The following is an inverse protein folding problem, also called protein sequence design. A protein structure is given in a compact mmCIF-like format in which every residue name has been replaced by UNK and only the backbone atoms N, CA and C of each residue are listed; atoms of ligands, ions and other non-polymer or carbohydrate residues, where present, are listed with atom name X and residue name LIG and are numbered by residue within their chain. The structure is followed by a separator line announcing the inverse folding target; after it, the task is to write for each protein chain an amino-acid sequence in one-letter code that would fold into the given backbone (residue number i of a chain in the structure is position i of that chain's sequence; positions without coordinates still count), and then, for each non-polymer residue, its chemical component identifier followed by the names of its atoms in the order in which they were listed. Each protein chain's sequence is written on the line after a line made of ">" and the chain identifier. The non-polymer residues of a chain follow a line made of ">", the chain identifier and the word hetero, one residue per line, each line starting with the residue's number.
data_IF_979046290697
#
_entry.id   IF_979046290697
#
_cell.length_a   1.000
_cell.length_b   1.000
_cell.length_c   1.000
_cell.angle_alpha   90.00
_cell.angle_beta   90.00
_cell.angle_gamma   90.00
#
_symmetry.space_group_name_H-M   'P 1'
#
loop_
_entity.id
_entity.type
_entity.pdbx_description
1 polymer ?
#
# COMPACT_ATOMS: atom_id res chain seq x y z
N UNK A 1 9.30 11.20 5.40
CA UNK A 1 8.61 10.03 4.37
C UNK A 1 8.23 10.58 3.36
N UNK A 2 7.68 10.04 1.78
CA UNK A 2 6.97 10.56 0.69
C UNK A 2 5.70 9.80 0.57
N UNK A 3 5.05 10.68 0.18
CA UNK A 3 3.97 9.98 -0.24
C UNK A 3 4.11 8.89 -1.39
N UNK A 4 4.86 9.92 -2.26
CA UNK A 4 5.37 9.33 -4.33
C UNK A 4 6.94 9.77 -4.10
N UNK A 5 7.63 9.08 -4.29
CA UNK A 5 9.17 9.89 -4.54
C UNK A 5 9.34 9.29 -6.28
N UNK A 6 8.75 9.87 -7.04
CA UNK A 6 9.34 9.90 -8.82
C UNK A 6 10.57 9.44 -8.89
N UNK A 7 11.85 10.09 -8.33
CA UNK A 7 12.84 10.05 -8.83
C UNK A 7 13.22 8.56 -8.40
N UNK A 8 12.43 8.26 -7.35
CA UNK A 8 13.29 6.87 -6.72
C UNK A 8 12.43 6.32 -7.59
N UNK A 9 11.63 5.88 -7.72
CA UNK A 9 10.63 4.99 -8.70
C UNK A 9 11.74 5.16 -10.28
N UNK A 10 12.13 5.90 -10.72
CA UNK A 10 12.49 6.09 -11.73
C UNK A 10 13.78 5.63 -11.65
N UNK A 11 14.47 5.88 -11.06
CA UNK A 11 15.98 4.95 -10.32
C UNK A 11 16.07 3.48 -10.45
N UNK A 12 14.97 3.11 -10.00
CA UNK A 12 14.88 1.56 -9.78
C UNK A 12 14.39 1.29 -11.83
N UNK A 13 13.52 1.89 -12.12
CA UNK A 13 13.41 1.40 -13.81
C UNK A 13 14.77 1.75 -14.62
N UNK A 14 15.99 2.12 -14.06
CA UNK A 14 16.78 2.64 -15.00
C UNK A 14 16.26 3.91 -16.00
N UNK A 15 15.71 4.96 -14.95
CA UNK A 15 14.51 5.84 -16.16
C UNK A 15 13.89 5.68 -17.10
N UNK A 16 13.19 4.65 -16.88
CA UNK A 16 12.24 4.36 -18.09
C UNK A 16 11.22 5.02 -18.10
N UNK A 17 10.71 6.02 -17.96
CA UNK A 17 9.41 6.73 -17.65
C UNK A 17 8.27 5.79 -18.51
N UNK A 18 8.43 5.53 -19.28
CA UNK A 18 7.54 4.48 -20.32
C UNK A 18 6.90 3.53 -19.48
N UNK A 19 7.68 2.67 -19.01
CA UNK A 19 7.68 1.69 -17.69
C UNK A 19 6.92 2.21 -16.07
N UNK A 20 7.68 3.48 -16.08
CA UNK A 20 6.56 4.01 -14.69
C UNK A 20 5.35 4.00 -15.27
N UNK A 21 4.91 5.10 -16.14
CA UNK A 21 3.75 4.86 -16.64
C UNK A 21 2.81 3.67 -16.41
N UNK A 22 3.17 2.54 -17.28
CA UNK A 22 2.36 1.41 -16.96
C UNK A 22 2.10 1.00 -15.66
N UNK A 23 3.38 1.31 -14.61
CA UNK A 23 3.00 1.10 -13.34
C UNK A 23 2.43 1.86 -12.43
N UNK A 24 2.05 2.93 -13.14
CA UNK A 24 1.07 4.05 -12.17
C UNK A 24 -0.40 3.47 -12.73
N UNK A 25 -0.68 3.37 -14.27
CA UNK A 25 -1.70 2.79 -14.34
C UNK A 25 -2.42 1.46 -13.77
N UNK A 26 -1.26 0.60 -13.52
CA UNK A 26 -1.69 -0.62 -12.85
C UNK A 26 -1.79 -0.35 -11.49
N UNK A 27 -1.35 0.38 -10.79
CA UNK A 27 -1.64 1.00 -9.41
C UNK A 27 -2.83 1.33 -9.49
N UNK A 28 -3.15 2.46 -10.08
CA UNK A 28 -5.00 3.35 -10.21
C UNK A 28 -5.49 2.21 -10.71
N UNK A 29 -5.65 1.05 -11.61
CA UNK A 29 -6.55 0.45 -12.04
C UNK A 29 -6.75 -1.15 -11.68
N UNK A 30 -5.80 -2.08 -11.02
CA UNK A 30 -5.16 -2.95 -10.21
C UNK A 30 -5.15 -3.18 -8.65
N UNK A 31 -4.88 -1.98 -8.14
CA UNK A 31 -4.67 -2.08 -6.65
C UNK A 31 -5.43 -1.66 -6.23
N UNK A 32 -6.49 -2.11 -5.86
CA UNK A 32 -7.35 -1.65 -4.75
C UNK A 32 -7.26 -2.38 -3.66
N UNK A 33 -7.41 -0.96 -2.46
CA UNK A 33 -7.58 -1.29 -1.03
C UNK A 33 -8.60 -0.71 -0.55
N UNK A 34 -9.51 -1.46 -0.08
CA UNK A 34 -10.71 -1.33 0.26
C UNK A 34 -10.85 -1.69 1.89
N UNK A 35 -11.21 -0.67 2.15
CA UNK A 35 -11.10 -0.99 4.21
C UNK A 35 -12.34 -1.88 4.82
N UNK A 36 -13.08 -1.90 3.93
CA UNK A 36 -14.87 -2.88 4.44
C UNK A 36 -14.23 -3.97 3.93
N UNK A 37 -13.55 -4.23 3.19
CA UNK A 37 -13.10 -5.61 2.56
C UNK A 37 -12.00 -6.35 3.94
N UNK A 38 -11.31 -5.18 4.20
CA UNK A 38 -10.24 -5.87 5.17
C UNK A 38 -10.46 -5.76 6.23
N UNK A 39 -11.84 -5.18 6.70
CA UNK A 39 -12.63 -5.42 7.86
C UNK A 39 -13.35 -6.48 8.37
N UNK A 40 -14.46 -6.84 7.25
CA UNK A 40 -14.83 -8.09 6.66
C UNK A 40 -13.63 -9.16 7.18
N UNK A 41 -12.42 -9.62 6.34
CA UNK A 41 -11.88 -10.50 6.73
C UNK A 41 -11.47 -10.84 8.34
N UNK A 42 -11.09 -9.83 8.69
CA UNK A 42 -10.57 -9.68 10.54
C UNK A 42 -11.98 -10.00 10.81
N UNK A 43 -13.41 -9.81 11.10
CA UNK A 43 -14.13 -9.51 11.58
C UNK A 43 -14.41 -11.16 11.73
N UNK A 44 -14.30 -11.81 9.90
CA UNK A 44 -14.66 -13.38 10.03
C UNK A 44 -13.20 -14.37 10.64
N UNK A 45 -12.48 -13.81 11.22
CA UNK A 45 -11.59 -14.66 11.52
C UNK A 45 -10.35 -14.83 10.58
N UNK A 46 -10.18 -14.50 9.55
CA UNK A 46 -9.67 -14.79 8.36
C UNK A 46 -7.80 -13.88 8.77
N UNK A 47 -7.15 -14.09 9.21
CA UNK A 47 -6.17 -13.27 9.48
C UNK A 47 -4.97 -13.18 9.14
N UNK A 48 -5.29 -14.10 8.48
CA UNK A 48 -3.98 -14.90 7.33
C UNK A 48 -4.56 -13.86 5.91
N UNK A 49 -5.58 -14.18 5.29
CA UNK A 49 -6.28 -13.59 4.32
C UNK A 49 -6.07 -12.30 4.33
N UNK A 50 -6.41 -11.29 5.23
CA UNK A 50 -6.37 -10.15 5.64
C UNK A 50 -4.82 -9.81 5.72
N UNK A 51 -3.56 -10.21 6.50
CA UNK A 51 -2.17 -10.36 5.95
C UNK A 51 -1.84 -9.99 4.43
N UNK A 52 -2.43 -11.16 3.70
CA UNK A 52 -2.06 -11.42 2.45
C UNK A 52 -2.60 -10.13 1.46
N UNK A 53 -3.82 -10.11 2.00
CA UNK A 53 -4.41 -8.60 1.53
C UNK A 53 -3.45 -7.01 1.52
N UNK A 54 -3.15 -6.92 3.31
CA UNK A 54 -2.48 -5.66 2.95
C UNK A 54 -0.87 -6.07 2.25
N UNK A 55 -0.29 -7.17 2.37
CA UNK A 55 0.69 -7.53 1.70
C UNK A 55 0.69 -7.36 -0.11
N UNK A 56 -0.14 -7.06 -0.37
CA UNK A 56 -0.28 -6.75 -1.86
C UNK A 56 0.09 -5.24 -1.84
N UNK A 57 -1.13 -4.48 -1.11
CA UNK A 57 -0.92 -3.41 -1.46
C UNK A 57 -0.07 -2.61 -1.17
N UNK A 58 1.03 -3.40 -0.22
CA UNK A 58 2.56 -2.86 0.41
C UNK A 58 3.52 -2.82 -0.77
N UNK A 59 3.21 -3.93 -1.43
CA UNK A 59 4.42 -4.44 -2.56
C UNK A 59 4.22 -3.82 -3.48
N UNK A 60 2.84 -3.71 -4.04
CA UNK A 60 2.75 -2.64 -5.08
C UNK A 60 3.41 -0.97 -4.94
N UNK A 61 3.13 -0.72 -3.28
CA UNK A 61 3.75 0.60 -3.11
C UNK A 61 5.14 0.67 -2.82
N UNK A 62 5.81 -0.33 -2.62
CA UNK A 62 6.96 -0.71 -2.89
C UNK A 62 7.99 -0.08 -4.37
N UNK A 63 7.02 -0.96 -5.06
CA UNK A 63 7.63 -0.98 -6.32
C UNK A 63 7.24 1.00 -7.27
N UNK A 64 6.35 1.47 -6.40
CA UNK A 64 6.40 2.87 -6.80
C UNK A 64 6.93 3.98 -6.18
N UNK A 65 7.90 3.62 -4.84
CA UNK A 65 8.43 4.19 -3.71
C UNK A 65 7.15 5.08 -3.40
N UNK A 66 6.51 4.95 -2.68
CA UNK A 66 5.63 5.01 -1.90
C UNK A 66 5.56 5.00 -0.67
N UNK A 67 6.87 5.86 0.24
CA UNK A 67 6.93 5.06 1.37
C UNK A 67 6.11 4.83 2.62
N UNK A 68 5.32 6.21 2.69
CA UNK A 68 4.30 6.31 4.06
C UNK A 68 2.98 4.62 3.72
N UNK A 69 2.65 4.59 2.37
CA UNK A 69 1.94 3.40 1.96
C UNK A 69 2.51 2.17 2.59
N UNK A 70 3.77 2.17 2.35
CA UNK A 70 4.83 0.79 2.49
C UNK A 70 4.47 0.76 3.89
N UNK A 71 5.39 1.57 4.50
CA UNK A 71 5.28 1.59 6.01
C UNK A 71 4.17 1.51 6.78
N UNK A 72 2.93 2.19 6.38
CA UNK A 72 1.82 1.82 7.16
C UNK A 72 1.27 0.48 6.88
N UNK A 73 1.73 -0.10 5.44
CA UNK A 73 1.25 -1.41 5.44
C UNK A 73 1.86 -2.30 6.34
N UNK A 74 3.68 -2.25 6.05
CA UNK A 74 4.35 -2.73 7.03
C UNK A 74 4.06 -3.15 8.77
N UNK A 75 3.71 -1.84 9.21
CA UNK A 75 3.19 -1.91 10.33
C UNK A 75 1.73 -2.69 10.99
N UNK A 76 0.55 -2.86 10.12
CA UNK A 76 -0.76 -3.19 9.65
C UNK A 76 -0.23 -5.09 9.64
N UNK A 77 0.36 -5.39 8.62
CA UNK A 77 0.99 -6.68 8.04
C UNK A 77 1.68 -7.11 9.33
N UNK A 78 2.59 -6.47 10.15
CA UNK A 78 3.16 -7.45 11.11
C UNK A 78 2.14 -7.63 12.47
N UNK A 79 1.08 -6.80 13.01
CA UNK A 79 0.10 -6.68 13.57
C UNK A 79 -0.80 -8.14 13.21
N UNK A 80 -1.33 -7.95 11.95
CA UNK A 80 -1.40 -9.30 11.44
C UNK A 80 -1.07 -10.58 12.01
N UNK A 81 -0.19 -10.90 11.48
CA UNK A 81 1.19 -11.66 11.59
C UNK A 81 1.52 -12.01 13.01
N UNK A 82 1.20 -11.44 13.95
CA UNK A 82 1.32 -11.62 15.35
C UNK A 82 2.89 -11.24 15.23
N UNK A 83 3.81 -10.47 14.81
CA UNK A 83 5.20 -10.37 15.23
C UNK A 83 4.71 -8.85 15.88
N UNK A 84 3.92 -8.12 15.63
CA UNK A 84 3.70 -6.78 16.95
C UNK A 84 2.48 -6.96 17.13
N UNK A 85 2.47 -5.67 18.20
CA UNK A 85 1.18 -5.35 19.13
C UNK A 85 0.95 -3.89 18.00
N UNK A 86 -0.48 -3.67 18.68
CA UNK A 86 -0.87 -2.31 18.04
C UNK A 86 -2.68 -2.59 17.93
N UNK A 87 -3.36 -1.48 17.81
CA UNK A 87 -3.95 -1.32 17.49
C UNK A 87 -4.91 -1.61 15.78
N UNK A 88 -5.40 -2.25 15.43
CA UNK A 88 -5.48 -2.80 14.30
C UNK A 88 -6.66 -1.89 13.74
N UNK A 89 -7.86 -1.28 13.96
CA UNK A 89 -8.45 -0.41 13.96
C UNK A 89 -7.62 0.79 13.31
N UNK A 90 -7.30 1.35 13.78
CA UNK A 90 -5.98 2.73 13.40
C UNK A 90 -5.27 2.60 12.92
N UNK A 91 -4.27 1.08 12.67
CA UNK A 91 -3.63 1.10 11.55
C UNK A 91 -4.13 1.10 10.18
N UNK A 92 -5.22 0.64 10.36
CA UNK A 92 -6.12 0.32 9.20
C UNK A 92 -6.53 1.78 8.64
N UNK A 93 -7.21 2.52 9.93
CA UNK A 93 -7.46 3.90 8.87
C UNK A 93 -6.10 4.93 8.77
N UNK A 94 -4.93 4.08 9.13
CA UNK A 94 -3.98 5.05 8.87
C UNK A 94 -3.02 4.50 7.32
N UNK A 95 -3.33 3.02 7.16
CA UNK A 95 -2.78 2.52 5.72
C UNK A 95 -3.71 3.10 4.78
N UNK A 96 -5.20 3.31 4.98
CA UNK A 96 -6.18 3.83 4.21
C UNK A 96 -6.01 5.22 3.76
N UNK A 97 -5.87 6.04 4.84
CA UNK A 97 -5.73 6.96 4.77
C UNK A 97 -4.29 7.72 3.88
N UNK A 98 -3.42 6.40 3.68
CA UNK A 98 -1.73 6.91 3.31
C UNK A 98 -2.45 6.45 2.08
N UNK A 99 -2.91 5.16 1.74
CA UNK A 99 -3.72 4.95 -0.10
C UNK A 99 -4.27 6.03 -0.69
N UNK A 100 -4.79 6.63 -0.03
CA UNK A 100 -5.66 7.37 -0.47
C UNK A 100 -4.96 8.95 -1.43
N UNK A 101 -4.08 9.39 -0.12
CA UNK A 101 -2.93 10.20 -0.33
C UNK A 101 -2.24 9.82 -1.45
N UNK A 102 -1.61 8.40 -1.71
CA UNK A 102 -1.12 8.05 -2.62
C UNK A 102 -1.63 8.38 -4.19
N UNK A 103 -2.88 8.10 -4.07
CA UNK A 103 -4.09 7.98 -5.16
C UNK A 103 -3.36 8.94 -6.16
N UNK A 104 -4.20 10.15 -5.21
CA UNK A 104 -4.07 11.51 -5.48
C UNK A 104 -2.38 12.32 -5.97
N UNK A 105 -2.06 11.44 -5.84
CA UNK A 105 -0.15 12.21 -5.85
C UNK A 105 0.00 11.87 -7.46
N UNK A 106 -0.12 9.99 -6.92
CA UNK A 106 0.08 9.64 -8.58
C UNK A 106 -0.57 10.38 -10.08
N UNK A 107 -1.85 10.61 -9.45
CA UNK A 107 -2.68 11.10 -10.56
C UNK A 107 -2.19 12.33 -11.24
N UNK A 108 -1.42 12.86 -10.46
CA UNK A 108 -0.41 14.72 -11.03
C UNK A 108 0.96 13.79 -11.55
N UNK A 109 1.31 13.02 -11.86
CA UNK A 109 2.76 12.35 -12.06
C UNK A 109 2.64 12.34 -13.89
#
# INVERSE_FOLDING_TARGET
>A
MKTFDKEAALELLDKDEELLSILIDSFLNETKFEKTVLEKLIAQGKTKEAASYVHATKGAARQLCMEKLQSSGQALEDVLRGKSGGDIPSLIEKMFSDYEEALLEIQKA
#
